data_IF_340616554256
#
_entry.id   IF_340616554256
#
_cell.length_a   1.000
_cell.length_b   1.000
_cell.length_c   1.000
_cell.angle_alpha   90.00
_cell.angle_beta   90.00
_cell.angle_gamma   90.00
#
_symmetry.space_group_name_H-M   'P 1'
#
loop_
_entity.id
_entity.type
_entity.pdbx_description
1 polymer ?
#
# COMPACT_ATOMS: atom_id res chain seq x y z
N UNK A 1 1.24 -0.23 -20.19
CA UNK A 1 2.47 0.32 -19.18
C UNK A 1 3.06 -0.53 -18.93
N UNK A 2 4.54 0.02 -18.44
CA UNK A 2 6.34 -0.92 -18.10
C UNK A 2 6.21 -0.67 -16.20
N UNK A 3 5.47 -1.27 -15.71
CA UNK A 3 5.39 -1.25 -14.15
C UNK A 3 6.78 -2.10 -13.20
N UNK A 4 7.15 -1.08 -12.51
CA UNK A 4 8.08 -1.68 -12.08
C UNK A 4 7.52 -1.48 -10.33
N UNK A 5 7.67 -2.65 -9.58
CA UNK A 5 7.24 -3.23 -8.06
C UNK A 5 8.42 -3.07 -7.37
N UNK A 6 9.01 -2.35 -6.16
CA UNK A 6 9.95 -2.21 -4.91
C UNK A 6 9.66 -2.51 -3.97
N UNK A 7 9.88 -4.04 -3.45
CA UNK A 7 9.51 -4.68 -2.55
C UNK A 7 8.45 -5.99 -3.06
N UNK A 8 9.20 -7.02 -3.24
CA UNK A 8 8.30 -8.43 -3.61
C UNK A 8 7.41 -8.86 -1.62
N UNK A 9 7.44 -8.17 -0.63
CA UNK A 9 6.72 -8.39 0.32
C UNK A 9 5.04 -9.10 0.46
N UNK A 10 4.21 -9.02 1.10
CA UNK A 10 3.08 -9.26 0.99
C UNK A 10 2.32 -8.39 -0.01
N UNK A 11 2.08 -7.13 -0.11
CA UNK A 11 1.43 -5.82 -0.64
C UNK A 11 2.09 -6.08 -1.92
N UNK A 12 3.33 -6.05 -2.09
CA UNK A 12 3.80 -6.33 -3.17
C UNK A 12 3.69 -7.14 -4.11
N UNK A 13 3.66 -8.39 -3.71
CA UNK A 13 3.54 -9.59 -4.42
C UNK A 13 2.08 -9.92 -4.79
N UNK A 14 1.08 -9.22 -3.60
CA UNK A 14 -0.51 -9.13 -3.99
C UNK A 14 -0.61 -8.48 -5.65
N UNK A 15 -0.04 -7.25 -5.55
CA UNK A 15 -0.15 -6.36 -6.03
C UNK A 15 0.51 -6.58 -7.85
N UNK A 16 1.55 -6.85 -7.63
CA UNK A 16 2.53 -7.67 -8.89
C UNK A 16 1.89 -8.44 -9.46
N UNK A 17 1.83 -9.53 -8.44
CA UNK A 17 1.41 -11.30 -9.22
C UNK A 17 0.04 -11.27 -9.59
N UNK A 18 -0.93 -10.34 -9.05
CA UNK A 18 -2.19 -10.30 -10.22
C UNK A 18 -2.66 -8.74 -11.30
N UNK A 19 -1.18 -8.38 -10.98
CA UNK A 19 -1.38 -7.59 -11.96
C UNK A 19 -0.97 -8.02 -13.08
N UNK A 20 0.40 -8.70 -13.11
CA UNK A 20 1.09 -9.98 -14.28
C UNK A 20 -0.07 -10.65 -14.78
N UNK A 21 -0.67 -11.13 -14.11
CA UNK A 21 -2.13 -12.42 -13.82
C UNK A 21 -2.93 -11.37 -15.52
N UNK A 22 -3.56 -10.31 -14.92
CA UNK A 22 -4.46 -9.56 -15.74
C UNK A 22 -3.70 -9.10 -17.03
N UNK A 23 -2.30 -9.59 -17.54
CA UNK A 23 -1.90 -9.08 -18.80
C UNK A 23 -0.90 -8.01 -18.76
N UNK A 24 -0.36 -7.04 -17.21
CA UNK A 24 0.36 -6.22 -17.40
C UNK A 24 1.76 -6.78 -17.13
N UNK A 25 2.90 -5.48 -18.11
CA UNK A 25 4.40 -5.93 -17.98
C UNK A 25 4.69 -5.35 -16.50
N UNK A 26 5.17 -6.66 -15.42
CA UNK A 26 5.01 -6.05 -14.41
C UNK A 26 6.78 -6.69 -14.22
N UNK A 27 7.66 -5.65 -13.33
CA UNK A 27 8.78 -6.51 -12.94
C UNK A 27 8.96 -6.15 -11.49
N UNK A 28 9.12 -7.42 -10.21
CA UNK A 28 9.14 -6.88 -9.36
C UNK A 28 10.54 -7.50 -8.61
N UNK A 29 11.00 -6.12 -7.87
CA UNK A 29 11.92 -6.15 -7.07
C UNK A 29 11.98 -6.45 -6.04
N UNK A 30 12.72 -7.42 -5.11
CA UNK A 30 12.96 -7.76 -3.75
C UNK A 30 14.38 -7.78 -3.53
N UNK A 31 14.55 -7.78 -2.12
CA UNK A 31 15.77 -7.76 -1.16
C UNK A 31 16.32 -9.32 -0.75
N UNK A 32 15.48 -9.74 -0.64
CA UNK A 32 14.80 -11.31 -0.05
C UNK A 32 14.96 -12.37 -1.58
N UNK A 33 16.89 -12.42 -1.79
CA UNK A 33 16.84 -13.42 -2.28
C UNK A 33 16.07 -14.97 -2.90
N UNK A 34 16.04 -15.74 -1.25
CA UNK A 34 15.16 -17.15 -1.47
C UNK A 34 13.67 -16.31 -1.98
N UNK A 35 13.53 -15.71 -1.68
CA UNK A 35 11.82 -15.16 -2.03
C UNK A 35 11.63 -14.46 -3.64
N UNK A 36 12.66 -13.86 -3.96
CA UNK A 36 13.23 -13.66 -5.76
C UNK A 36 13.29 -15.46 -6.33
N UNK A 37 14.15 -16.27 -6.31
CA UNK A 37 14.85 -17.84 -6.95
C UNK A 37 13.40 -18.28 -6.81
N UNK A 38 12.57 -18.39 -5.46
CA UNK A 38 11.56 -19.01 -5.72
C UNK A 38 10.38 -18.73 -6.54
N UNK A 39 9.82 -17.07 -6.81
CA UNK A 39 9.06 -16.47 -7.72
C UNK A 39 9.77 -16.92 -8.85
N UNK A 40 10.99 -16.91 -9.15
CA UNK A 40 11.76 -17.23 -10.35
C UNK A 40 11.55 -19.01 -10.85
N UNK A 41 11.77 -19.45 -9.80
CA UNK A 41 11.55 -21.23 -10.41
C UNK A 41 10.15 -21.86 -10.24
N UNK A 42 9.55 -21.33 -9.61
CA UNK A 42 8.10 -22.02 -9.19
C UNK A 42 6.97 -20.98 -9.36
N UNK A 43 7.58 -19.93 -9.89
CA UNK A 43 6.51 -18.53 -9.71
C UNK A 43 5.86 -18.49 -8.90
N UNK A 44 4.85 -17.04 -8.56
CA UNK A 44 4.67 -16.54 -7.58
C UNK A 44 2.80 -17.47 -7.01
N UNK A 45 2.77 -17.73 -5.56
CA UNK A 45 1.61 -18.53 -5.15
C UNK A 45 0.44 -17.65 -4.49
N UNK A 46 -0.30 -17.03 -4.99
CA UNK A 46 -1.02 -16.56 -4.55
C UNK A 46 -2.65 -16.87 -3.57
N UNK A 47 -3.20 -16.72 -3.14
CA UNK A 47 -3.96 -17.39 -2.27
C UNK A 47 -5.32 -16.39 -1.57
N UNK A 48 -6.49 -16.99 -1.07
CA UNK A 48 -7.15 -16.25 -0.39
C UNK A 48 -8.23 -15.70 -0.84
N UNK A 49 -8.73 -14.26 -0.99
CA UNK A 49 -10.19 -13.75 -1.23
C UNK A 49 -10.51 -13.96 -2.60
N UNK A 50 -9.70 -13.89 -3.83
CA UNK A 50 -9.63 -14.27 -5.17
C UNK A 50 -9.08 -15.69 -5.49
N UNK A 51 -9.25 -16.56 -5.02
CA UNK A 51 -9.10 -18.37 -5.24
C UNK A 51 -7.68 -18.62 -5.40
N UNK A 52 -7.10 -19.58 -5.43
CA UNK A 52 -5.76 -19.87 -5.54
C UNK A 52 -5.12 -19.78 -7.62
N UNK A 53 -4.27 -19.16 -7.01
CA UNK A 53 -3.24 -18.64 -8.15
C UNK A 53 -1.33 -18.83 -8.11
N UNK A 54 -1.20 -19.22 -9.22
CA UNK A 54 -0.04 -19.55 -9.42
C UNK A 54 0.80 -18.66 -10.67
N UNK A 55 1.41 -17.50 -10.88
CA UNK A 55 1.25 -16.68 -11.43
C UNK A 55 3.03 -16.63 -12.15
N UNK A 56 3.80 -17.01 -13.17
CA UNK A 56 4.94 -16.30 -13.72
C UNK A 56 4.99 -15.25 -13.91
N UNK A 57 6.09 -14.40 -12.39
CA UNK A 57 6.32 -13.01 -12.33
C UNK A 57 7.75 -12.89 -12.78
N UNK A 58 7.95 -12.01 -13.57
CA UNK A 58 9.65 -11.26 -13.66
C UNK A 58 10.12 -10.71 -12.37
N UNK A 59 10.71 -11.61 -11.25
CA UNK A 59 10.97 -11.28 -10.21
C UNK A 59 12.50 -11.19 -10.11
N UNK A 60 13.58 -9.85 -9.71
CA UNK A 60 14.66 -9.65 -10.13
C UNK A 60 15.29 -9.50 -8.54
N UNK A 61 16.21 -9.33 -7.97
CA UNK A 61 17.08 -9.03 -7.02
C UNK A 61 17.20 -7.37 -7.18
N UNK A 62 17.31 -6.82 -5.99
CA UNK A 62 17.40 -5.55 -6.06
C UNK A 62 19.06 -4.82 -6.54
N UNK A 63 19.96 -6.12 -6.62
CA UNK A 63 21.54 -5.59 -6.97
C UNK A 63 21.35 -5.84 -8.93
N UNK A 64 20.72 -6.49 -9.37
CA UNK A 64 19.89 -6.67 -10.71
C UNK A 64 19.71 -4.95 -11.35
N UNK A 65 19.26 -4.28 -10.27
CA UNK A 65 19.27 -3.00 -11.14
C UNK A 65 20.58 -2.20 -11.40
N UNK A 66 21.52 -2.91 -11.26
CA UNK A 66 23.11 -2.31 -11.72
C UNK A 66 23.49 -2.15 -12.76
N UNK A 67 22.40 -3.26 -13.83
CA UNK A 67 22.51 -3.76 -15.06
C UNK A 67 21.44 -3.44 -15.80
N UNK A 68 20.17 -2.80 -14.99
CA UNK A 68 18.90 -2.81 -15.87
C UNK A 68 19.09 -1.29 -16.51
N UNK A 69 18.68 -1.83 -17.54
CA UNK A 69 18.47 -0.45 -18.95
C UNK A 69 16.78 0.02 -18.79
N UNK A 70 15.86 -0.74 -18.64
CA UNK A 70 14.61 -0.51 -18.90
C UNK A 70 14.24 0.81 -18.12
N UNK A 71 12.84 1.22 -18.82
CA UNK A 71 12.40 2.65 -17.91
C UNK A 71 10.56 2.23 -17.34
N UNK A 72 10.42 2.53 -16.45
CA UNK A 72 9.02 2.60 -15.98
C UNK A 72 7.88 3.82 -16.17
N UNK A 73 6.71 3.46 -16.27
CA UNK A 73 6.00 3.81 -16.40
C UNK A 73 5.48 4.80 -14.86
N UNK A 74 5.20 3.56 -14.38
CA UNK A 74 4.50 3.55 -13.24
C UNK A 74 5.56 2.46 -11.87
N UNK A 75 5.82 3.13 -11.01
CA UNK A 75 6.83 2.56 -9.97
C UNK A 75 5.99 2.40 -8.13
N UNK A 76 5.77 1.18 -8.33
CA UNK A 76 4.71 0.98 -7.03
C UNK A 76 6.20 0.53 -5.73
N UNK A 77 5.83 1.63 -4.44
CA UNK A 77 6.94 1.68 -3.76
C UNK A 77 6.00 0.09 -2.64
N UNK A 78 6.55 -0.76 -2.47
CA UNK A 78 5.30 -1.43 -1.66
C UNK A 78 6.49 -1.89 -0.05
N UNK A 79 7.83 -1.17 0.19
CA UNK A 79 8.84 -1.53 1.46
C UNK A 79 8.17 -1.26 2.94
N UNK A 80 8.74 -1.50 3.50
CA UNK A 80 8.30 -0.85 5.19
C UNK A 80 8.83 0.63 4.61
N UNK A 81 8.15 1.16 5.82
CA UNK A 81 8.07 2.89 5.69
C UNK A 81 9.42 3.37 5.40
N UNK A 82 10.22 3.12 6.37
CA UNK A 82 11.63 3.33 7.22
C UNK A 82 12.99 3.02 5.74
N UNK A 83 12.63 2.53 4.73
CA UNK A 83 13.21 1.99 3.75
C UNK A 83 12.63 2.90 2.83
N UNK A 84 11.71 3.53 2.72
CA UNK A 84 11.02 4.60 1.34
C UNK A 84 11.89 5.59 0.61
N UNK A 85 12.38 6.25 1.65
CA UNK A 85 13.63 7.23 0.75
C UNK A 85 14.59 6.95 0.70
N UNK A 86 15.09 5.63 0.54
CA UNK A 86 15.96 4.74 -0.23
C UNK A 86 15.75 4.06 -1.60
N UNK A 87 13.87 3.23 -1.22
CA UNK A 87 13.39 2.99 -2.67
C UNK A 87 13.20 3.80 -3.39
N UNK A 88 13.02 5.34 -3.21
CA UNK A 88 12.73 6.61 -4.13
C UNK A 88 14.38 6.97 -4.75
N UNK A 89 14.92 6.91 -4.14
CA UNK A 89 16.23 7.54 -4.66
C UNK A 89 16.88 6.48 -5.64
N UNK A 90 16.44 4.92 -4.94
CA UNK A 90 17.34 4.19 -5.93
C UNK A 90 16.27 3.41 -7.32
N UNK A 91 15.12 3.89 -7.25
CA UNK A 91 14.28 3.98 -8.84
C UNK A 91 13.74 4.75 -9.53
N UNK A 92 14.02 6.29 -8.86
CA UNK A 92 14.06 7.37 -9.90
C UNK A 92 14.88 7.53 -10.76
N UNK A 93 16.15 7.20 -10.69
CA UNK A 93 16.72 7.04 -12.10
C UNK A 93 16.19 5.85 -13.39
N UNK A 94 15.28 5.33 -12.99
CA UNK A 94 14.75 4.03 -13.87
C UNK A 94 13.30 4.46 -14.17
N UNK A 95 12.79 5.64 -13.86
CA UNK A 95 11.39 6.50 -14.30
C UNK A 95 11.31 6.58 -15.31
N UNK A 96 10.20 6.91 -16.45
CA UNK A 96 10.35 7.67 -17.70
C UNK A 96 10.30 8.91 -17.75
N UNK A 97 10.22 9.92 -18.29
CA UNK A 97 10.20 11.35 -18.10
C UNK A 97 9.08 12.22 -17.58
N UNK A 98 7.53 11.01 -17.67
CA UNK A 98 6.63 11.64 -17.62
C UNK A 98 5.87 10.21 -16.63
N UNK A 99 6.78 9.31 -15.98
CA UNK A 99 6.13 8.19 -14.73
C UNK A 99 5.75 8.86 -13.61
N UNK A 100 5.74 8.21 -12.73
CA UNK A 100 5.13 8.53 -11.53
C UNK A 100 5.34 7.10 -10.65
N UNK A 101 4.98 7.57 -9.28
CA UNK A 101 5.03 6.57 -7.89
C UNK A 101 3.85 6.42 -7.46
N UNK A 102 3.42 5.18 -7.22
CA UNK A 102 2.11 4.62 -6.23
C UNK A 102 2.78 4.50 -4.95
N UNK A 103 2.33 4.58 -3.69
CA UNK A 103 2.64 4.18 -2.27
C UNK A 103 1.49 3.72 -1.32
N UNK A 104 1.46 2.14 -2.08
CA UNK A 104 0.42 1.15 -1.08
C UNK A 104 0.30 1.25 0.63
N UNK A 105 1.85 1.70 1.44
CA UNK A 105 2.12 1.43 2.26
C UNK A 105 1.07 2.26 3.58
N UNK A 106 0.91 1.42 4.75
CA UNK A 106 0.46 2.56 5.50
C UNK A 106 1.30 3.43 5.94
N UNK A 107 0.66 4.10 6.62
CA UNK A 107 0.89 5.60 7.15
C UNK A 107 1.27 6.97 6.14
N UNK A 108 1.84 7.88 6.66
CA UNK A 108 1.66 8.84 5.35
C UNK A 108 3.37 8.83 5.33
N UNK A 109 3.29 8.35 3.94
CA UNK A 109 5.08 8.31 3.57
C UNK A 109 5.11 9.54 2.09
N UNK A 110 3.85 10.21 1.60
CA UNK A 110 4.33 11.09 0.61
C UNK A 110 4.72 12.01 0.99
N UNK A 111 4.92 12.63 2.45
CA UNK A 111 5.77 13.61 3.00
C UNK A 111 6.89 13.32 2.69
N UNK A 112 7.33 11.98 3.02
CA UNK A 112 9.10 11.52 2.15
C UNK A 112 8.92 11.29 1.06
N UNK A 113 8.16 11.12 0.10
CA UNK A 113 8.40 10.90 -1.03
C UNK A 113 8.37 12.20 -1.70
N UNK A 114 7.26 12.81 -1.49
CA UNK A 114 7.07 13.98 -2.40
C UNK A 114 8.63 14.86 -2.52
N UNK A 115 9.09 15.60 -1.55
CA UNK A 115 10.42 16.15 -1.60
C UNK A 115 11.19 15.37 -2.50
N UNK A 116 11.19 14.10 -3.04
CA UNK A 116 12.60 13.81 -3.21
C UNK A 116 12.14 13.73 -5.12
N UNK A 117 11.06 13.49 -5.09
CA UNK A 117 10.02 13.06 -6.87
C UNK A 117 9.80 14.28 -7.30
N UNK A 118 8.59 15.12 -6.42
CA UNK A 118 7.75 16.05 -6.58
C UNK A 118 6.71 15.95 -6.53
N UNK A 119 5.93 16.38 -6.21
CA UNK A 119 4.06 16.02 -5.91
C UNK A 119 3.59 15.49 -7.03
N UNK A 120 3.92 16.62 -8.21
CA UNK A 120 3.58 15.81 -9.38
C UNK A 120 3.69 14.53 -9.81
N UNK A 121 4.75 13.67 -9.46
CA UNK A 121 5.09 12.61 -9.71
C UNK A 121 4.53 11.70 -8.63
N UNK A 122 3.76 11.87 -7.58
CA UNK A 122 3.31 10.78 -6.79
C UNK A 122 1.55 10.44 -6.68
N UNK A 123 1.34 9.64 -6.81
CA UNK A 123 -0.03 9.53 -6.38
C UNK A 123 0.13 8.50 -5.43
N UNK A 124 -0.83 8.92 -4.39
CA UNK A 124 -0.87 8.72 -2.63
C UNK A 124 -2.09 7.52 -2.71
N UNK A 125 -2.24 6.35 -1.89
CA UNK A 125 -3.24 4.95 -1.68
C UNK A 125 -3.66 4.61 -0.38
N UNK A 126 -4.65 4.73 0.02
CA UNK A 126 -4.86 4.51 1.26
C UNK A 126 -5.16 2.53 0.89
N UNK A 127 -4.55 1.52 1.32
CA UNK A 127 -4.33 0.31 1.28
C UNK A 127 -5.02 -0.25 2.55
N UNK A 128 -6.23 -1.39 2.01
CA UNK A 128 -7.34 -1.40 3.42
C UNK A 128 -7.39 -3.20 3.08
N UNK A 129 -6.26 -3.94 2.15
CA UNK A 129 -5.94 -5.32 2.29
C UNK A 129 -5.66 -5.87 3.29
N UNK A 130 -6.01 -6.95 3.87
CA UNK A 130 -4.71 -7.72 4.71
C UNK A 130 -3.85 -8.61 4.27
N UNK A 131 -3.20 -8.61 3.69
CA UNK A 131 -2.00 -9.63 2.94
C UNK A 131 -1.23 -9.64 3.62
N UNK A 132 -0.52 -11.23 3.89
CA UNK A 132 0.32 -12.06 4.36
C UNK A 132 1.60 -12.70 3.55
N UNK A 133 3.02 -12.57 3.61
CA UNK A 133 4.04 -13.21 2.80
C UNK A 133 3.85 -14.78 3.95
N UNK A 134 3.40 -15.31 3.41
CA UNK A 134 3.22 -17.06 4.32
C UNK A 134 4.72 -17.85 4.21
N UNK A 135 5.47 -17.65 3.00
CA UNK A 135 6.69 -18.08 3.00
C UNK A 135 7.73 -17.25 1.61
N UNK A 136 8.27 -17.82 1.57
CA UNK A 136 8.99 -17.05 -0.04
C UNK A 136 8.27 -17.81 -1.35
N UNK A 137 7.88 -16.88 -1.83
CA UNK A 137 7.01 -16.77 -3.16
C UNK A 137 5.71 -17.53 -2.76
N UNK A 138 5.20 -17.17 -2.08
CA UNK A 138 3.75 -17.36 -1.41
C UNK A 138 3.27 -16.16 -0.59
N UNK A 139 2.03 -15.51 -1.36
CA UNK A 139 1.43 -14.33 -1.16
C UNK A 139 -0.27 -14.94 -0.48
N UNK A 140 -0.78 -14.24 0.77
CA UNK A 140 -2.11 -15.11 0.81
C UNK A 140 -2.81 -13.29 1.12
N UNK A 141 -4.21 -13.28 0.84
CA UNK A 141 -5.20 -12.16 0.70
C UNK A 141 -6.21 -13.06 1.54
N UNK A 142 -6.65 -11.65 2.49
CA UNK A 142 -7.46 -12.67 3.30
C UNK A 142 -8.29 -11.92 3.96
N UNK A 143 -9.05 -10.81 3.03
CA UNK A 143 -9.31 -9.68 3.12
C UNK A 143 -9.44 -8.79 2.48
N UNK A 144 -11.01 -7.93 2.49
CA UNK A 144 -10.73 -6.27 2.11
C UNK A 144 -11.47 -5.68 2.71
N UNK A 145 -11.61 -4.44 3.34
CA UNK A 145 -12.47 -3.42 3.59
C UNK A 145 -11.72 -2.20 4.53
N UNK A 146 -12.78 -1.23 3.62
CA UNK A 146 -12.67 0.60 3.67
C UNK A 146 -13.71 0.35 5.02
N UNK A 147 -13.33 1.16 5.96
CA UNK A 147 -13.67 1.54 7.30
C UNK A 147 -14.55 3.26 6.82
N UNK A 148 -13.63 4.12 5.97
CA UNK A 148 -14.30 4.70 5.95
C UNK A 148 -14.96 5.04 4.87
N UNK A 149 -15.47 4.01 3.92
CA UNK A 149 -16.03 3.77 2.60
C UNK A 149 -17.12 2.95 2.70
N UNK A 150 -17.32 2.13 3.90
CA UNK A 150 -17.83 1.30 4.46
C UNK A 150 -18.35 0.42 3.19
N UNK A 151 -17.22 -0.38 2.81
CA UNK A 151 -17.26 -1.27 1.42
C UNK A 151 -15.82 -2.51 1.25
N UNK A 152 -16.54 -3.42 0.53
CA UNK A 152 -15.31 -4.11 0.40
C UNK A 152 -14.51 -3.38 -1.19
N UNK A 153 -13.79 -2.14 -0.06
CA UNK A 153 -12.81 -1.35 -0.84
C UNK A 153 -11.17 -1.83 -0.70
N UNK A 154 -10.19 -2.41 -1.46
CA UNK A 154 -8.88 -2.27 -0.80
C UNK A 154 -8.02 -1.20 -1.50
N UNK A 155 -8.25 -0.35 -2.15
CA UNK A 155 -7.35 0.54 -2.63
C UNK A 155 -7.67 1.81 -2.83
N UNK A 156 -7.54 2.96 -2.13
CA UNK A 156 -8.14 4.43 -2.81
C UNK A 156 -6.95 5.26 -3.22
N UNK A 157 -6.94 4.76 -4.27
CA UNK A 157 -6.15 6.13 -5.26
C UNK A 157 -6.44 7.93 -5.47
N UNK A 158 -5.14 8.41 -4.82
CA UNK A 158 -5.46 10.08 -5.28
C UNK A 158 -4.76 10.93 -5.59
N UNK A 159 -4.87 11.91 -6.30
CA UNK A 159 -3.95 12.59 -6.53
C UNK A 159 -3.46 13.62 -5.30
N UNK A 160 -2.21 13.71 -4.87
CA UNK A 160 -2.31 14.82 -3.70
C UNK A 160 -2.77 15.64 -3.28
N UNK A 161 -3.62 16.54 -4.79
CA UNK A 161 -4.33 17.63 -4.67
C UNK A 161 -5.25 17.54 -4.88
N UNK A 162 -6.27 16.55 -4.59
CA UNK A 162 -7.34 15.78 -5.16
C UNK A 162 -7.81 16.50 -6.30
N UNK A 163 -7.30 16.23 -7.07
CA UNK A 163 -7.29 16.30 -8.86
C UNK A 163 -7.82 14.51 -9.11
N UNK A 164 -8.60 14.67 -10.19
CA UNK A 164 -9.02 13.69 -10.92
C UNK A 164 -8.66 13.17 -12.37
N UNK A 165 -7.06 12.70 -12.77
CA UNK A 165 -6.59 12.91 -13.60
C UNK A 165 -6.67 11.49 -14.41
N UNK A 166 -6.15 11.62 -15.33
CA UNK A 166 -6.40 10.58 -16.39
C UNK A 166 -5.28 9.01 -15.36
N UNK A 167 -4.39 9.24 -15.01
CA UNK A 167 -3.26 8.99 -14.44
C UNK A 167 -3.66 8.10 -13.31
N UNK A 168 -4.79 8.51 -12.61
CA UNK A 168 -5.33 8.28 -11.09
C UNK A 168 -6.02 7.24 -11.60
N UNK A 169 -7.12 7.32 -12.71
CA UNK A 169 -7.87 6.02 -13.05
C UNK A 169 -7.19 4.99 -13.61
N UNK A 170 -5.97 5.51 -14.50
CA UNK A 170 -5.25 4.09 -15.09
C UNK A 170 -4.89 3.19 -13.75
N UNK A 171 -4.42 4.21 -12.83
CA UNK A 171 -4.16 3.12 -11.51
C UNK A 171 -4.96 2.64 -11.44
N UNK A 172 -6.04 2.96 -11.27
CA UNK A 172 -7.35 2.21 -10.66
C UNK A 172 -7.53 1.13 -11.59
N UNK A 173 -7.82 1.02 -12.65
CA UNK A 173 -8.19 0.17 -13.55
C UNK A 173 -6.97 -0.98 -13.86
N UNK A 174 -6.02 -1.13 -13.52
CA UNK A 174 -4.93 -1.66 -13.24
C UNK A 174 -5.00 -2.69 -11.69
N UNK A 175 -5.25 -1.60 -10.71
CA UNK A 175 -5.36 -2.18 -9.46
C UNK A 175 -6.33 -3.10 -9.30
N UNK A 176 -7.40 -2.96 -10.49
CA UNK A 176 -8.51 -3.70 -10.26
C UNK A 176 -8.39 -5.11 -10.01
N UNK A 177 -7.46 -5.35 -11.36
CA UNK A 177 -6.80 -7.07 -10.59
C UNK A 177 -6.48 -7.49 -9.58
N UNK A 178 -5.78 -6.94 -8.39
CA UNK A 178 -5.49 -7.34 -6.69
C UNK A 178 -6.79 -6.42 -6.02
N UNK A 179 -7.80 -6.48 -6.21
CA UNK A 179 -9.45 -5.85 -6.05
C UNK A 179 -10.09 -4.78 -6.07
N UNK A 180 -11.06 -4.49 -5.53
CA UNK A 180 -12.06 -2.89 -5.60
C UNK A 180 -11.08 -2.04 -5.52
N UNK A 181 -10.73 -1.08 -6.57
CA UNK A 181 -9.90 0.14 -6.64
C UNK A 181 -10.70 1.46 -7.02
N UNK A 182 -11.07 2.58 -5.87
CA UNK A 182 -11.66 3.34 -5.96
C UNK A 182 -11.14 5.07 -6.20
N UNK A 183 -11.25 6.17 -6.80
CA UNK A 183 -10.35 7.26 -6.70
C UNK A 183 -11.27 8.23 -5.84
N UNK A 184 -10.41 8.79 -4.61
CA UNK A 184 -10.69 10.00 -4.27
C UNK A 184 -10.75 11.03 -4.41
N UNK A 185 -11.09 12.34 -4.11
CA UNK A 185 -10.86 13.68 -4.34
C UNK A 185 -10.31 14.14 -3.15
N UNK A 186 -10.47 13.21 -1.59
CA UNK A 186 -9.87 13.42 -0.27
C UNK A 186 -9.26 12.44 0.11
N UNK A 187 -8.01 12.66 -0.60
CA UNK A 187 -6.74 11.73 -0.15
C UNK A 187 -6.40 11.57 1.30
N UNK A 188 -5.88 12.91 1.58
CA UNK A 188 -4.82 12.98 3.32
C UNK A 188 -6.02 12.84 3.72
N UNK A 189 -7.66 13.40 3.62
CA UNK A 189 -8.84 12.56 4.59
C UNK A 189 -8.56 11.01 4.99
N UNK A 190 -9.12 10.77 3.79
CA UNK A 190 -8.34 9.02 4.25
C UNK A 190 -7.57 8.31 4.57
N UNK A 191 -5.90 9.16 4.24
CA UNK A 191 -4.75 8.89 4.90
C UNK A 191 -5.16 9.05 6.80
N UNK A 192 -5.62 10.17 6.92
CA UNK A 192 -5.58 10.10 8.64
C UNK A 192 -6.77 9.65 8.96
N UNK A 193 -8.10 9.14 7.83
CA UNK A 193 -8.85 7.87 9.16
C UNK A 193 -8.05 7.22 8.98
N UNK A 194 -7.77 6.16 7.90
CA UNK A 194 -6.74 5.25 8.16
C UNK A 194 -5.58 5.14 8.99
N UNK A 195 -5.26 6.19 9.42
CA UNK A 195 -3.49 6.62 10.57
C UNK A 195 -4.80 6.45 12.06
N UNK A 196 -5.57 6.85 12.03
CA UNK A 196 -6.23 6.64 13.46
C UNK A 196 -6.59 5.30 13.80
N UNK A 197 -7.31 4.61 12.56
CA UNK A 197 -7.00 3.48 12.97
C UNK A 197 -5.95 2.79 13.39
N UNK A 198 -5.05 2.37 12.97
CA UNK A 198 -3.70 2.04 12.82
C UNK A 198 -2.61 2.89 14.42
N UNK A 199 -3.11 3.72 14.49
CA UNK A 199 -2.93 4.40 16.07
C UNK A 199 -3.89 4.24 17.17
N UNK A 200 -4.97 3.56 16.97
CA UNK A 200 -5.65 2.99 17.88
C UNK A 200 -5.34 1.51 17.88
N UNK A 201 -5.22 0.57 16.95
CA UNK A 201 -4.94 -0.69 17.62
C UNK A 201 -3.39 -0.80 17.72
N UNK A 202 -2.88 -0.76 16.92
CA UNK A 202 -1.58 -0.99 16.90
C UNK A 202 -0.73 -0.75 17.78
N UNK A 203 -0.46 0.58 18.61
CA UNK A 203 0.42 0.43 19.89
C UNK A 203 -0.02 -0.19 21.07
N UNK A 204 -1.53 0.02 21.40
CA UNK A 204 -2.09 -0.74 22.41
C UNK A 204 -1.81 -2.22 22.29
N UNK A 205 -2.01 -2.36 21.19
CA UNK A 205 -1.57 -4.00 20.97
C UNK A 205 0.18 -4.77 21.53
N UNK A 206 0.90 -3.37 20.76
CA UNK A 206 2.32 -3.84 20.97
C UNK A 206 2.98 -3.26 22.47
N UNK A 207 1.90 -2.56 23.33
CA UNK A 207 2.32 -2.39 24.54
C UNK A 207 1.81 -3.59 25.69
N UNK A 208 0.56 -4.00 25.00
CA UNK A 208 -0.12 -4.89 26.01
C UNK A 208 0.57 -6.57 25.87
N UNK A 209 0.72 -6.91 24.68
CA UNK A 209 1.08 -8.47 24.19
C UNK A 209 -0.59 -8.65 23.72
N UNK A 210 -1.63 -7.95 23.89
CA UNK A 210 -3.11 -8.18 23.49
C UNK A 210 -3.39 -8.58 21.44
N UNK A 211 -4.04 -8.98 21.36
CA UNK A 211 -4.74 -9.15 20.17
C UNK A 211 -5.63 -8.22 19.95
N UNK A 212 -5.69 -7.50 18.30
CA UNK A 212 -6.33 -6.87 18.45
C UNK A 212 -7.71 -6.54 18.75
N UNK A 213 -8.34 -8.06 18.63
CA UNK A 213 -10.18 -7.92 19.55
C UNK A 213 -9.89 -7.93 20.67
N UNK A 214 -8.96 -8.65 21.59
CA UNK A 214 -9.10 -7.95 22.75
C UNK A 214 -8.69 -6.93 23.49
N UNK A 215 -7.56 -5.87 22.46
CA UNK A 215 -7.41 -4.66 22.62
C UNK A 215 -9.16 -3.54 22.62
N UNK A 216 -10.02 -4.37 21.89
CA UNK A 216 -11.25 -3.84 22.16
C UNK A 216 -12.41 -4.00 22.58
N UNK A 217 -12.43 -5.76 23.57
CA UNK A 217 -12.99 -6.30 24.52
C UNK A 217 -12.88 -5.78 25.39
N UNK A 218 -11.63 -5.45 26.13
CA UNK A 218 -10.74 -4.78 27.27
C UNK A 218 -10.87 -3.29 27.57
N UNK A 219 -11.94 -3.01 28.55
CA UNK A 219 -12.39 -1.69 28.86
C UNK A 219 -11.70 -0.47 28.98
N UNK A 220 -10.07 -0.59 29.25
CA UNK A 220 -8.67 -0.18 30.15
C UNK A 220 -8.20 0.35 28.25
N UNK A 221 -7.95 -0.81 28.04
CA UNK A 221 -7.74 -0.36 26.53
C UNK A 221 -7.79 -0.22 25.36
N UNK A 222 -9.16 -0.26 25.29
CA UNK A 222 -9.85 0.85 24.52
C UNK A 222 -10.45 1.73 24.60
N UNK A 223 -10.30 2.24 26.41
CA UNK A 223 -10.58 3.78 26.33
C UNK A 223 -8.76 4.73 26.21
N UNK A 224 -7.44 3.77 26.63
CA UNK A 224 -6.21 4.14 26.16
C UNK A 224 -6.18 4.49 23.99
N UNK A 225 -7.17 3.29 23.55
CA UNK A 225 -7.20 3.19 21.95
C UNK A 225 -7.76 4.19 21.46
N UNK A 226 -9.54 4.79 21.60
CA UNK A 226 -9.92 5.85 22.15
C UNK A 226 -9.25 6.95 21.77
N UNK A 227 -8.12 7.36 22.73
CA UNK A 227 -7.27 8.60 22.81
C UNK A 227 -6.70 8.52 21.72
N UNK A 228 -5.92 7.39 21.65
CA UNK A 228 -4.89 7.61 20.69
C UNK A 228 -5.44 8.02 19.05
N UNK A 229 -6.65 7.56 18.24
CA UNK A 229 -7.31 7.99 17.77
C UNK A 229 -7.80 9.46 17.77
N UNK A 230 -8.00 9.80 18.80
CA UNK A 230 -9.02 11.01 19.08
C UNK A 230 -7.75 12.20 18.73
N UNK A 231 -6.69 11.65 19.52
CA UNK A 231 -5.37 12.58 19.13
C UNK A 231 -4.88 12.89 17.51
N UNK A 232 -5.11 11.59 16.69
CA UNK A 232 -4.38 11.78 15.27
C UNK A 232 -5.53 12.56 14.78
N UNK A 233 -6.82 11.94 15.38
CA UNK A 233 -7.86 12.67 14.22
C UNK A 233 -7.56 14.61 14.51
N UNK A 234 -7.30 14.76 15.63
CA UNK A 234 -6.60 16.28 15.76
C UNK A 234 -6.28 16.99 15.36
N UNK A 235 -5.13 16.35 15.29
CA UNK A 235 -3.63 16.74 14.25
C UNK A 235 -4.24 16.87 13.03
N UNK A 236 -4.51 15.89 12.32
CA UNK A 236 -4.83 15.90 11.04
C UNK A 236 -5.92 16.83 10.63
N UNK A 237 -7.20 17.34 11.52
CA UNK A 237 -8.13 18.27 11.10
C UNK A 237 -7.18 19.86 11.51
N UNK A 238 -6.42 19.93 12.12
CA UNK A 238 -5.45 21.08 12.44
C UNK A 238 -4.58 21.21 11.48
N UNK A 239 -4.24 20.44 10.66
CA UNK A 239 -3.43 20.87 9.08
C UNK A 239 -4.66 20.91 7.98
N UNK A 240 -5.94 20.87 8.53
CA UNK A 240 -6.90 21.16 7.60
C UNK A 240 -7.58 20.22 6.91
N UNK A 241 -7.27 18.67 6.66
CA UNK A 241 -8.03 17.72 6.67
C UNK A 241 -9.23 17.79 6.43
N UNK A 242 -10.30 17.41 5.88
CA UNK A 242 -11.30 16.73 5.84
C UNK A 242 -11.34 15.27 6.34
N UNK A 243 -11.18 14.61 7.63
CA UNK A 243 -11.44 13.48 8.09
C UNK A 243 -12.88 12.35 8.34
N UNK A 244 -12.62 11.74 7.27
CA UNK A 244 -13.99 10.78 7.10
C UNK A 244 -13.71 10.04 8.99
N UNK A 245 -14.92 9.89 9.24
CA UNK A 245 -14.93 9.00 10.43
C UNK A 245 -14.60 7.69 10.53
N UNK A 246 -13.17 7.34 10.83
CA UNK A 246 -12.52 5.92 11.14
C UNK A 246 -13.13 4.27 11.05
N UNK A 247 -14.16 4.85 12.18
CA UNK A 247 -14.95 3.85 12.83
C UNK A 247 -16.81 3.99 12.23
N UNK A 248 -17.63 3.39 12.53
CA UNK A 248 -18.87 3.37 12.75
C UNK A 248 -19.06 4.26 14.23
N UNK A 249 -19.87 4.99 13.84
CA UNK A 249 -20.57 5.80 15.28
C UNK A 249 -18.86 6.62 16.41
N UNK A 250 -17.83 6.92 15.39
CA UNK A 250 -16.69 7.55 16.07
C UNK A 250 -16.68 8.97 16.16
N UNK A 251 -17.53 9.25 16.74
CA UNK A 251 -17.70 11.30 16.57
C UNK A 251 -16.78 11.63 17.67
N UNK A 252 -15.77 12.88 17.15
CA UNK A 252 -14.71 13.37 18.38
C UNK A 252 -15.57 14.47 18.52
#
# INVERSE_FOLDING_TARGET
>A
MKIGVIGGGAIGSTLGGHMTRGGEDVIIFDSWRENVEKMQKDGLFLDGVQGEHRVQVDARHVDELANFQEKFDLIIVAMKSYDTPWAIELMTPFLTDTGYFVSPQNSINEEQIAPIVGADRLIGCVSTISAWLMEAGHARQTGSMSQALKGNVSFTVGELDGRDTERVREVQQIWNHAGTTVVTDNLWGERWSKMAINCMANPTAGMTGLTSHEVRANPESRSMMLKFGAEALRIGRTLGHNIPSPMKGFTL
#
